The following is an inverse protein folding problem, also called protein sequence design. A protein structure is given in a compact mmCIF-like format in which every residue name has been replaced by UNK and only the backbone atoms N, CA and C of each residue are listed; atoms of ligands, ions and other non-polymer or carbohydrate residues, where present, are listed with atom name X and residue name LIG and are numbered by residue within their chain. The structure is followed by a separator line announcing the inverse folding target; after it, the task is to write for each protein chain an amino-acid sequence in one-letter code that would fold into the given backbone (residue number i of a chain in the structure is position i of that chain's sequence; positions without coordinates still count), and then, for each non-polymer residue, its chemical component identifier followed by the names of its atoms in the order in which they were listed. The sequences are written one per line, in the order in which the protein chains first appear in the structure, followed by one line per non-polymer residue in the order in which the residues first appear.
data_IF_561456981326
#
_entry.id   IF_561456981326
#
_cell.length_a   1.000
_cell.length_b   1.000
_cell.length_c   1.000
_cell.angle_alpha   90.00
_cell.angle_beta   90.00
_cell.angle_gamma   90.00
#
_symmetry.space_group_name_H-M   'P 1'
#
loop_
_entity.id
_entity.type
_entity.pdbx_description
1 polymer ?
#
# COMPACT_ATOMS: atom_id res chain seq x y z
N UNK A 1 -14.58 -46.15 -25.52
CA UNK A 1 -14.97 -46.74 -23.92
C UNK A 1 -14.86 -45.58 -22.71
N UNK A 2 -16.15 -45.26 -22.80
CA UNK A 2 -16.57 -44.39 -21.14
C UNK A 2 -16.18 -45.17 -20.10
N UNK A 3 -15.33 -44.90 -19.29
CA UNK A 3 -14.27 -45.58 -17.97
C UNK A 3 -15.00 -44.62 -16.95
N UNK A 4 -16.19 -46.06 -16.44
CA UNK A 4 -17.14 -45.93 -15.45
C UNK A 4 -16.60 -45.36 -14.22
N UNK A 5 -16.30 -44.20 -13.37
CA UNK A 5 -16.26 -44.22 -12.13
C UNK A 5 -16.99 -44.72 -11.08
N UNK A 6 -16.64 -45.06 -10.03
CA UNK A 6 -17.40 -45.70 -8.46
C UNK A 6 -17.30 -44.33 -7.96
N UNK A 7 -18.80 -44.64 -7.28
CA UNK A 7 -19.13 -43.67 -6.77
C UNK A 7 -18.38 -43.22 -5.42
N UNK A 8 -17.30 -44.24 -5.13
CA UNK A 8 -17.03 -43.72 -4.21
C UNK A 8 -15.14 -42.73 -5.06
N UNK A 9 -15.03 -42.82 -6.03
CA UNK A 9 -13.92 -42.01 -6.79
C UNK A 9 -14.82 -40.69 -7.29
N UNK A 10 -16.42 -40.87 -7.61
CA UNK A 10 -16.78 -39.22 -7.71
C UNK A 10 -16.77 -38.62 -6.24
N UNK A 11 -17.05 -38.90 -5.32
CA UNK A 11 -17.21 -38.43 -4.05
C UNK A 11 -15.76 -37.68 -3.88
N UNK A 12 -14.63 -38.47 -4.18
CA UNK A 12 -13.08 -37.93 -4.41
C UNK A 12 -13.01 -36.53 -4.71
N UNK A 13 -13.58 -36.89 -6.19
CA UNK A 13 -13.67 -35.53 -7.40
C UNK A 13 -14.02 -34.35 -6.71
N UNK A 14 -15.48 -34.79 -6.18
CA UNK A 14 -16.36 -33.65 -5.51
C UNK A 14 -15.67 -32.80 -5.00
N UNK A 15 -15.19 -33.34 -3.31
CA UNK A 15 -14.71 -33.46 -2.58
C UNK A 15 -13.34 -32.03 -2.55
N UNK A 16 -13.09 -32.48 -3.75
CA UNK A 16 -11.56 -32.04 -4.65
C UNK A 16 -11.50 -30.66 -5.14
N UNK A 17 -13.21 -30.55 -5.44
CA UNK A 17 -13.48 -29.32 -5.83
C UNK A 17 -13.29 -28.39 -5.59
N UNK A 18 -12.06 -27.81 -4.87
CA UNK A 18 -11.79 -26.71 -4.27
C UNK A 18 -10.67 -25.96 -4.61
N UNK A 19 -10.55 -24.78 -5.37
CA UNK A 19 -9.21 -23.54 -5.64
C UNK A 19 -7.92 -24.15 -4.66
N UNK A 20 -7.71 -24.11 -3.97
CA UNK A 20 -6.72 -24.42 -3.10
C UNK A 20 -6.42 -25.92 -2.45
N UNK A 21 -7.10 -26.82 -3.33
CA UNK A 21 -6.77 -28.56 -3.32
C UNK A 21 -7.53 -28.76 -2.05
N UNK A 22 -7.45 -30.00 -1.96
CA UNK A 22 -7.60 -30.79 -0.72
C UNK A 22 -6.80 -31.74 0.15
N UNK A 23 -5.88 -31.95 1.24
CA UNK A 23 -5.09 -33.53 1.43
C UNK A 23 -5.89 -34.32 1.83
N UNK A 24 -5.38 -35.14 2.00
CA UNK A 24 -6.12 -36.94 2.14
C UNK A 24 -6.43 -36.91 3.38
N UNK A 25 -6.24 -36.31 4.32
CA UNK A 25 -6.78 -36.45 5.52
C UNK A 25 -8.10 -36.05 5.54
N UNK A 26 -8.10 -34.72 5.30
CA UNK A 26 -9.10 -33.71 5.25
C UNK A 26 -10.19 -34.58 4.29
N UNK A 27 -9.89 -35.01 3.03
CA UNK A 27 -10.95 -35.99 2.22
C UNK A 27 -11.38 -36.88 2.50
N UNK A 28 -10.10 -37.77 3.41
CA UNK A 28 -10.89 -38.89 4.27
C UNK A 28 -12.25 -38.59 5.40
N UNK A 29 -11.97 -37.45 5.90
CA UNK A 29 -12.88 -36.59 7.25
C UNK A 29 -14.41 -36.38 6.26
N UNK A 30 -13.75 -36.28 5.30
CA UNK A 30 -15.36 -34.87 4.35
C UNK A 30 -15.78 -36.31 3.49
N UNK A 31 -15.51 -36.95 3.15
CA UNK A 31 -16.09 -38.61 2.45
C UNK A 31 -16.73 -39.52 3.78
N UNK A 32 -16.20 -39.84 4.96
CA UNK A 32 -16.21 -40.40 6.20
C UNK A 32 -15.82 -42.20 5.93
N UNK A 33 -14.53 -42.33 4.86
CA UNK A 33 -14.34 -43.15 4.78
C UNK A 33 -12.96 -43.05 4.17
N UNK A 34 -11.93 -43.68 4.76
CA UNK A 34 -10.55 -43.79 4.46
C UNK A 34 -10.22 -43.71 2.92
N UNK A 35 -9.55 -42.55 2.52
CA UNK A 35 -8.99 -42.32 1.02
C UNK A 35 -7.45 -42.65 1.53
N UNK A 36 -6.80 -43.66 0.28
CA UNK A 36 -5.59 -43.89 0.09
C UNK A 36 -4.73 -43.54 -0.83
N UNK A 37 -3.37 -43.19 -0.53
CA UNK A 37 -2.91 -43.06 -2.17
C UNK A 37 -3.27 -43.72 -3.01
N UNK A 38 -3.43 -44.43 -3.00
CA UNK A 38 -3.51 -45.28 -4.51
C UNK A 38 -4.79 -45.11 -4.99
N UNK A 39 -5.77 -44.34 -4.09
CA UNK A 39 -7.32 -44.02 -4.46
C UNK A 39 -6.86 -42.50 -5.35
N UNK A 40 -6.02 -41.62 -4.78
CA UNK A 40 -5.61 -40.54 -5.82
C UNK A 40 -4.90 -40.63 -6.74
N UNK A 41 -3.47 -41.64 -6.72
CA UNK A 41 -2.65 -41.62 -8.08
C UNK A 41 -3.80 -41.92 -8.75
N UNK A 42 -4.69 -43.30 -8.67
CA UNK A 42 -5.02 -43.49 -9.81
C UNK A 42 -6.08 -42.39 -10.64
N UNK A 43 -6.81 -41.35 -9.69
CA UNK A 43 -7.19 -40.60 -10.49
C UNK A 43 -6.42 -39.72 -11.26
N UNK A 44 -4.88 -39.43 -10.81
CA UNK A 44 -4.18 -38.37 -11.07
C UNK A 44 -3.71 -38.90 -12.85
N UNK A 45 -3.53 -40.24 -12.36
CA UNK A 45 -3.16 -40.91 -13.97
C UNK A 45 -4.73 -40.91 -15.05
N UNK A 46 -5.50 -40.61 -14.34
CA UNK A 46 -7.09 -40.79 -15.58
C UNK A 46 -6.82 -39.19 -15.90
N UNK A 47 -6.10 -38.07 -14.89
CA UNK A 47 -6.16 -36.34 -14.96
C UNK A 47 -7.37 -36.02 -14.57
N UNK A 48 -8.01 -36.84 -14.03
CA UNK A 48 -9.29 -36.52 -12.93
C UNK A 48 -8.71 -35.53 -11.92
N UNK A 49 -7.54 -35.84 -11.02
CA UNK A 49 -7.70 -35.06 -10.37
C UNK A 49 -5.82 -34.13 -10.84
N UNK A 50 -5.36 -33.34 -9.61
CA UNK A 50 -4.04 -32.37 -10.25
C UNK A 50 -3.76 -32.07 -8.65
N UNK A 51 -2.25 -32.33 -8.64
CA UNK A 51 -1.08 -31.81 -7.34
C UNK A 51 -1.02 -30.32 -7.51
N UNK A 52 -1.52 -30.12 -6.08
CA UNK A 52 -1.01 -28.46 -5.87
C UNK A 52 0.39 -28.78 -4.77
N UNK A 53 1.12 -28.04 -4.98
CA UNK A 53 2.27 -28.00 -4.10
C UNK A 53 2.00 -26.88 -2.96
N UNK A 54 1.58 -27.49 -1.76
CA UNK A 54 1.63 -26.96 -0.36
C UNK A 54 2.78 -25.77 -0.04
N UNK A 55 2.43 -24.82 -0.21
CA UNK A 55 3.36 -23.66 0.35
C UNK A 55 3.12 -23.74 1.89
N UNK A 56 4.61 -23.69 2.75
CA UNK A 56 4.57 -23.63 4.09
C UNK A 56 4.67 -22.31 4.68
N UNK A 57 4.27 -21.77 5.84
CA UNK A 57 4.77 -20.45 6.44
C UNK A 57 5.75 -19.65 6.29
N UNK A 58 6.75 -19.85 5.40
CA UNK A 58 7.77 -19.28 4.73
C UNK A 58 8.12 -19.12 3.67
N UNK A 59 7.22 -19.86 2.60
CA UNK A 59 7.06 -19.60 1.34
C UNK A 59 7.61 -20.99 0.97
N UNK A 60 8.01 -22.20 1.40
CA UNK A 60 8.81 -22.88 1.09
C UNK A 60 8.23 -23.83 0.44
N UNK A 61 7.87 -24.96 0.07
CA UNK A 61 7.27 -26.29 -0.59
C UNK A 61 7.21 -27.10 0.01
N UNK A 62 5.88 -27.73 1.04
CA UNK A 62 6.02 -29.04 2.06
C UNK A 62 6.11 -29.86 0.89
N UNK A 63 7.04 -30.86 1.54
CA UNK A 63 6.64 -32.71 1.04
C UNK A 63 5.42 -32.88 0.62
N UNK A 64 4.23 -32.43 1.19
CA UNK A 64 2.50 -33.37 0.82
C UNK A 64 2.39 -32.23 -0.13
N UNK A 65 1.55 -32.97 -0.79
CA UNK A 65 0.49 -32.32 -1.82
C UNK A 65 -1.10 -32.23 -1.66
N UNK A 66 -1.83 -31.20 -1.86
CA UNK A 66 -3.05 -31.11 -1.76
C UNK A 66 -3.29 -31.97 -3.33
N UNK A 67 -4.25 -32.07 -3.26
CA UNK A 67 -5.71 -32.85 -4.61
C UNK A 67 -6.25 -31.64 -5.08
N UNK A 68 -6.60 -31.48 -6.44
CA UNK A 68 -7.60 -30.54 -6.26
C UNK A 68 -8.35 -31.39 -7.94
N UNK A 69 -9.52 -31.17 -8.03
CA UNK A 69 -10.48 -31.59 -8.91
C UNK A 69 -10.10 -30.89 -10.55
N UNK A 70 -9.55 -31.82 -11.50
CA UNK A 70 -9.48 -31.13 -12.65
C UNK A 70 -10.52 -30.71 -13.67
N UNK A 71 -10.36 -29.98 -14.53
CA UNK A 71 -11.57 -29.70 -15.40
C UNK A 71 -12.27 -30.94 -16.46
N UNK A 72 -11.58 -31.66 -16.54
CA UNK A 72 -11.91 -33.33 -16.99
C UNK A 72 -12.46 -33.73 -15.83
N UNK A 73 -12.09 -34.23 -14.45
CA UNK A 73 -12.70 -34.51 -13.51
C UNK A 73 -13.97 -33.93 -12.84
N UNK A 74 -13.90 -32.63 -13.07
CA UNK A 74 -15.60 -31.79 -12.79
C UNK A 74 -16.23 -32.56 -13.77
N UNK A 75 -16.27 -31.77 -15.35
CA UNK A 75 -17.04 -32.12 -16.15
C UNK A 75 -17.82 -34.04 -15.80
N UNK A 76 -16.40 -34.73 -15.61
CA UNK A 76 -17.17 -36.13 -14.69
C UNK A 76 -18.44 -36.46 -14.06
N UNK A 77 -17.25 -35.62 -13.06
CA UNK A 77 -18.60 -35.99 -11.63
C UNK A 77 -19.94 -35.10 -11.69
N UNK A 78 -20.14 -34.24 -12.39
CA UNK A 78 -21.19 -33.17 -12.75
C UNK A 78 -21.86 -33.97 -13.35
N UNK A 79 -21.44 -34.88 -14.60
CA UNK A 79 -22.06 -36.00 -15.50
C UNK A 79 -22.98 -36.98 -14.51
N UNK A 80 -23.17 -37.21 -13.60
CA UNK A 80 -23.19 -38.34 -12.53
C UNK A 80 -24.14 -37.53 -11.43
N UNK A 81 -24.35 -36.66 -11.10
CA UNK A 81 -25.04 -35.73 -10.35
C UNK A 81 -26.26 -35.48 -11.06
N UNK A 82 -27.26 -35.67 -10.53
CA UNK A 82 -28.59 -35.69 -11.15
C UNK A 82 -29.29 -33.78 -11.19
N UNK A 83 -29.88 -33.36 -11.70
CA UNK A 83 -30.12 -32.04 -12.26
C UNK A 83 -30.56 -31.34 -10.65
N UNK A 84 -31.33 -31.92 -9.60
CA UNK A 84 -31.69 -31.29 -8.60
C UNK A 84 -29.69 -30.69 -7.46
N UNK A 85 -28.62 -32.13 -7.75
CA UNK A 85 -27.87 -31.87 -7.09
C UNK A 85 -27.31 -30.97 -7.83
N UNK A 86 -26.86 -30.88 -9.00
CA UNK A 86 -26.08 -29.31 -9.91
C UNK A 86 -26.49 -28.56 -9.62
N UNK A 87 -28.17 -28.26 -9.32
CA UNK A 87 -28.32 -26.87 -9.08
C UNK A 87 -28.30 -26.26 -7.30
N UNK A 88 -28.27 -27.68 -6.60
CA UNK A 88 -27.85 -27.08 -4.97
C UNK A 88 -26.09 -26.75 -5.18
N UNK A 89 -25.75 -27.37 -5.99
CA UNK A 89 -24.09 -27.05 -6.03
C UNK A 89 -23.81 -25.74 -6.54
N UNK A 90 -24.31 -25.51 -7.82
CA UNK A 90 -24.63 -24.09 -8.27
C UNK A 90 -24.70 -23.01 -7.70
N UNK A 91 -25.93 -22.78 -6.47
CA UNK A 91 -26.38 -22.17 -5.65
C UNK A 91 -25.44 -22.30 -4.36
N UNK A 92 -24.92 -22.99 -3.64
CA UNK A 92 -23.81 -23.28 -2.44
C UNK A 92 -22.78 -21.91 -3.23
N UNK A 93 -22.34 -22.61 -4.10
CA UNK A 93 -21.14 -21.91 -4.90
C UNK A 93 -21.26 -20.10 -5.19
N UNK A 94 -22.57 -20.12 -5.20
CA UNK A 94 -23.31 -18.79 -6.12
C UNK A 94 -23.36 -17.93 -4.72
N UNK A 95 -23.35 -18.89 -3.59
CA UNK A 95 -23.68 -17.92 -2.51
C UNK A 95 -22.03 -17.53 -1.66
N UNK A 96 -21.07 -18.62 -1.52
CA UNK A 96 -20.06 -18.43 -1.49
C UNK A 96 -19.28 -17.31 -1.84
N UNK A 97 -19.24 -17.13 -3.22
CA UNK A 97 -18.69 -15.99 -4.29
C UNK A 97 -19.44 -14.58 -3.49
N UNK A 98 -20.98 -14.75 -4.01
CA UNK A 98 -21.21 -13.62 -3.02
C UNK A 98 -21.15 -12.98 -1.50
N UNK A 99 -20.97 -13.78 -1.16
CA UNK A 99 -20.07 -13.60 0.78
C UNK A 99 -18.98 -12.45 0.26
N UNK A 100 -17.77 -13.61 -0.70
CA UNK A 100 -16.06 -13.10 -0.97
C UNK A 100 -16.14 -11.40 -1.84
N UNK A 101 -17.35 -11.67 -2.94
CA UNK A 101 -17.57 -9.68 -3.24
C UNK A 101 -17.89 -9.25 -2.40
N UNK A 102 -19.39 -9.25 -1.06
CA UNK A 102 -19.64 -8.16 -0.15
C UNK A 102 -18.12 -7.97 0.73
N UNK A 103 -17.27 -8.90 1.15
CA UNK A 103 -16.37 -8.89 1.92
C UNK A 103 -14.78 -7.41 1.39
N UNK A 104 -15.30 -7.88 -0.35
CA UNK A 104 -14.01 -7.28 -1.22
C UNK A 104 -14.58 -6.03 -1.29
N UNK A 105 -16.05 -5.62 -1.18
CA UNK A 105 -16.25 -4.18 -1.04
C UNK A 105 -16.44 -3.60 -0.07
N UNK A 106 -16.44 -4.15 0.86
CA UNK A 106 -16.11 -3.76 2.16
C UNK A 106 -15.15 -3.46 2.57
N UNK A 107 -13.97 -3.88 2.31
CA UNK A 107 -12.57 -3.58 2.00
C UNK A 107 -12.05 -2.19 1.01
N UNK A 108 -12.99 -2.09 -0.05
CA UNK A 108 -12.75 -1.12 -0.90
C UNK A 108 -13.77 -0.13 -0.12
N UNK A 109 -14.92 -0.16 0.11
CA UNK A 109 -14.90 1.14 0.65
C UNK A 109 -14.48 1.60 1.93
N UNK A 110 -14.00 1.27 2.92
CA UNK A 110 -13.14 1.23 3.75
C UNK A 110 -11.65 2.06 3.37
N UNK A 111 -11.50 1.13 2.32
CA UNK A 111 -10.14 2.01 1.82
C UNK A 111 -10.69 3.26 1.33
N UNK A 112 -11.62 3.63 0.91
CA UNK A 112 -12.25 5.07 -0.25
C UNK A 112 -12.27 5.55 1.17
N UNK A 113 -13.15 5.26 2.19
CA UNK A 113 -12.99 6.26 3.46
C UNK A 113 -11.94 6.69 4.45
N UNK A 114 -11.12 5.75 4.06
CA UNK A 114 -9.42 6.08 4.25
C UNK A 114 -8.70 7.09 3.66
N UNK A 115 -9.31 6.85 2.36
CA UNK A 115 -8.49 8.01 1.37
C UNK A 115 -9.34 9.57 1.62
N UNK A 116 -10.97 9.88 1.47
CA UNK A 116 -11.40 10.43 1.92
C UNK A 116 -10.93 11.46 3.09
N UNK A 117 -10.71 10.37 4.07
CA UNK A 117 -10.29 11.11 5.32
C UNK A 117 -8.78 11.80 5.42
N UNK A 118 -7.94 10.97 4.46
CA UNK A 118 -6.65 11.50 3.82
C UNK A 118 -6.92 12.79 3.07
N UNK A 119 -7.51 13.40 2.32
CA UNK A 119 -8.49 13.86 1.22
C UNK A 119 -8.76 15.22 2.71
N UNK A 120 -9.73 14.87 3.47
CA UNK A 120 -9.85 15.80 4.62
C UNK A 120 -8.94 16.42 5.41
N UNK A 121 -7.77 15.58 5.67
CA UNK A 121 -6.65 16.25 6.69
C UNK A 121 -5.86 16.69 5.83
N UNK A 122 -5.95 15.95 4.15
CA UNK A 122 -4.88 17.14 3.25
C UNK A 122 -5.75 18.32 2.73
N UNK A 123 -7.07 18.95 3.09
CA UNK A 123 -8.05 20.13 2.77
C UNK A 123 -7.70 20.61 4.07
N UNK A 124 -7.74 20.24 5.31
CA UNK A 124 -8.24 21.06 6.22
C UNK A 124 -6.41 21.68 7.05
N UNK A 125 -5.34 20.91 5.72
CA UNK A 125 -3.92 21.30 5.52
C UNK A 125 -4.10 22.35 4.79
N UNK A 126 -4.64 22.62 3.77
CA UNK A 126 -5.08 23.56 2.91
C UNK A 126 -5.59 24.83 3.67
N UNK A 127 -6.46 24.63 4.19
CA UNK A 127 -7.78 25.33 4.16
C UNK A 127 -7.27 26.64 5.86
N UNK A 128 -6.61 26.01 6.86
CA UNK A 128 -5.88 27.14 7.54
C UNK A 128 -4.74 28.21 7.05
N UNK A 129 -4.08 27.92 5.72
CA UNK A 129 -3.56 29.00 5.11
C UNK A 129 -4.36 29.99 4.40
N UNK A 130 -4.77 30.84 5.15
CA UNK A 130 -5.12 32.17 4.76
C UNK A 130 -3.27 32.51 3.82
N UNK A 131 -3.61 33.47 3.32
CA UNK A 131 -2.66 33.96 2.67
C UNK A 131 -1.59 34.86 3.82
N UNK A 132 -0.36 34.56 3.92
CA UNK A 132 0.23 34.91 5.09
C UNK A 132 0.48 36.40 4.09
N UNK A 133 0.07 37.49 4.38
CA UNK A 133 0.28 38.89 3.59
C UNK A 133 1.99 38.85 2.94
N UNK A 134 2.30 38.33 2.52
CA UNK A 134 3.90 38.61 1.87
C UNK A 134 4.75 39.64 2.48
N UNK A 135 3.98 41.01 2.44
CA UNK A 135 4.75 41.80 3.46
C UNK A 135 4.87 41.91 4.83
N UNK A 136 4.28 40.93 5.30
CA UNK A 136 4.42 40.68 7.14
C UNK A 136 5.56 39.20 7.10
N UNK A 137 5.74 38.76 6.09
CA UNK A 137 6.78 37.73 6.26
C UNK A 137 8.14 38.45 5.70
N UNK A 138 7.96 39.36 4.88
CA UNK A 138 9.78 40.54 4.71
C UNK A 138 9.87 41.22 5.57
N UNK A 139 9.12 41.26 6.52
CA UNK A 139 9.17 42.61 7.76
C UNK A 139 9.28 41.23 9.30
N UNK A 140 8.73 40.17 8.96
CA UNK A 140 9.28 39.15 9.84
C UNK A 140 10.77 38.31 9.62
N UNK A 141 10.93 38.29 8.11
CA UNK A 141 12.84 38.05 8.02
C UNK A 141 13.44 39.04 8.56
N UNK A 142 12.98 40.22 8.01
CA UNK A 142 13.75 41.76 8.66
C UNK A 142 14.29 41.88 10.15
N UNK A 143 13.63 41.57 10.41
CA UNK A 143 13.82 41.57 12.48
C UNK A 143 14.15 40.37 12.91
N UNK A 144 13.66 38.96 12.43
CA UNK A 144 14.48 37.96 12.85
C UNK A 144 15.93 38.06 12.80
N UNK A 145 16.37 38.67 11.28
CA UNK A 145 17.43 38.87 10.73
C UNK A 145 18.33 39.46 11.51
N UNK A 146 17.56 40.42 11.35
CA UNK A 146 18.30 41.90 12.94
C UNK A 146 18.76 41.21 14.13
N UNK A 147 18.10 40.43 15.00
CA UNK A 147 18.08 39.68 15.63
C UNK A 147 19.41 38.73 15.94
N UNK A 148 19.17 38.20 15.14
CA UNK A 148 20.43 36.96 14.79
C UNK A 148 21.83 37.62 14.24
N UNK A 149 21.89 38.42 13.56
CA UNK A 149 22.80 38.87 13.54
C UNK A 149 23.32 39.91 14.42
N UNK A 150 22.85 40.44 15.74
CA UNK A 150 22.95 41.36 16.61
C UNK A 150 23.91 40.40 17.72
N UNK A 151 23.07 38.59 18.09
CA UNK A 151 23.58 37.69 18.77
C UNK A 151 25.21 37.21 18.22
N UNK A 152 25.47 37.57 16.63
CA UNK A 152 26.31 37.09 15.81
C UNK A 152 27.50 37.73 15.76
N UNK A 153 28.84 37.64 16.89
CA UNK A 153 29.62 38.82 16.70
C UNK A 153 30.63 39.01 15.45
N UNK A 154 30.85 37.94 14.68
CA UNK A 154 31.98 37.65 13.32
C UNK A 154 31.20 38.19 12.15
N UNK A 155 29.90 37.75 11.76
CA UNK A 155 29.29 38.14 10.22
C UNK A 155 27.68 38.77 10.00
N UNK A 156 27.51 39.58 9.01
CA UNK A 156 26.34 39.57 8.74
C UNK A 156 25.97 38.15 8.70
N UNK A 157 26.39 37.17 7.90
CA UNK A 157 25.54 35.75 6.91
C UNK A 157 25.05 35.14 8.32
N UNK A 158 23.74 34.77 8.32
CA UNK A 158 23.24 34.01 8.94
C UNK A 158 22.66 32.62 8.69
N UNK A 159 22.88 31.84 9.44
CA UNK A 159 22.38 30.35 8.98
C UNK A 159 21.05 30.48 8.71
N UNK A 160 20.60 29.60 7.45
CA UNK A 160 19.21 29.32 6.91
C UNK A 160 18.53 28.60 8.01
N UNK A 161 19.45 27.58 8.79
CA UNK A 161 18.53 26.74 9.57
C UNK A 161 17.93 27.65 11.18
N UNK A 162 18.66 28.58 11.39
CA UNK A 162 18.76 29.20 12.45
C UNK A 162 17.47 29.76 12.12
N UNK A 163 17.25 30.88 10.80
CA UNK A 163 16.43 31.70 10.58
C UNK A 163 14.98 30.77 10.20
N UNK A 164 14.94 29.54 9.79
CA UNK A 164 14.18 28.99 9.60
C UNK A 164 13.06 28.50 10.84
N UNK A 165 14.48 27.87 11.34
CA UNK A 165 13.29 27.95 13.14
C UNK A 165 12.56 28.80 13.72
N UNK A 166 13.11 30.34 13.61
CA UNK A 166 12.24 31.29 14.42
C UNK A 166 11.08 31.84 13.86
N UNK A 167 11.34 31.69 12.33
CA UNK A 167 10.51 31.91 11.74
C UNK A 167 8.81 31.23 11.31
N UNK A 168 9.51 29.28 11.36
CA UNK A 168 8.67 28.54 11.32
C UNK A 168 7.62 28.45 12.92
N UNK A 169 8.74 28.73 14.01
CA UNK A 169 7.62 29.25 15.36
C UNK A 169 6.57 30.31 15.08
N UNK A 170 7.45 31.26 14.52
CA UNK A 170 6.49 32.45 14.68
C UNK A 170 5.17 32.61 13.77
N UNK A 171 5.30 31.49 12.38
CA UNK A 171 3.99 31.44 11.62
C UNK A 171 3.61 30.32 11.80
N UNK A 172 4.30 29.11 11.80
CA UNK A 172 3.52 27.75 11.85
C UNK A 172 3.83 27.31 10.70
N UNK A 173 4.49 28.04 9.71
CA UNK A 173 4.65 27.70 8.52
C UNK A 173 5.87 26.31 8.45
N UNK A 174 5.52 25.43 7.41
CA UNK A 174 6.84 24.04 7.19
C UNK A 174 7.58 24.68 6.75
N UNK A 175 8.67 23.44 6.80
CA UNK A 175 10.07 23.69 6.20
C UNK A 175 10.08 24.23 5.11
N UNK A 176 9.51 23.26 4.01
CA UNK A 176 9.13 23.21 3.12
C UNK A 176 8.13 24.50 2.23
N UNK A 177 7.85 25.14 3.09
CA UNK A 177 6.87 26.52 2.32
C UNK A 177 7.96 27.43 3.12
N UNK A 178 8.63 27.71 4.12
CA UNK A 178 9.67 28.55 4.15
C UNK A 178 10.71 28.79 3.15
N UNK A 179 11.20 27.56 2.37
CA UNK A 179 12.15 27.08 2.09
C UNK A 179 11.39 27.89 0.09
N UNK A 180 10.46 27.54 0.19
CA UNK A 180 10.00 28.08 -1.60
C UNK A 180 9.71 29.63 -1.42
N UNK A 181 9.32 29.75 -0.23
CA UNK A 181 9.05 31.92 -0.32
C UNK A 181 10.47 32.16 0.14
N UNK A 182 11.47 31.77 1.01
CA UNK A 182 12.76 32.12 1.03
C UNK A 182 13.58 32.25 -0.43
N UNK A 183 13.44 31.13 -1.59
CA UNK A 183 13.58 31.01 -3.00
C UNK A 183 13.02 32.33 -3.88
N UNK A 184 12.22 32.18 -3.54
CA UNK A 184 10.99 33.26 -4.49
C UNK A 184 11.32 34.63 -3.77
N UNK A 185 11.59 35.03 -2.81
CA UNK A 185 12.42 36.25 -2.14
C UNK A 185 13.31 36.63 -3.13
N UNK A 186 14.43 35.64 -2.82
CA UNK A 186 15.78 35.79 -3.45
C UNK A 186 15.94 36.01 -4.73
N UNK A 187 14.79 34.99 -5.90
CA UNK A 187 14.62 34.99 -7.50
C UNK A 187 13.81 36.42 -7.57
N UNK A 188 13.11 36.99 -6.66
CA UNK A 188 12.03 38.38 -7.15
C UNK A 188 13.16 39.64 -6.92
N UNK A 189 13.92 39.35 -5.92
CA UNK A 189 14.53 40.75 -5.16
C UNK A 189 16.09 39.72 -4.80
N UNK A 190 17.18 39.72 -5.97
CA UNK A 190 18.67 39.38 -5.25
C UNK A 190 19.39 40.39 -4.22
N UNK A 191 18.80 41.75 -4.33
CA UNK A 191 19.89 42.54 -3.89
C UNK A 191 18.72 42.60 -2.03
N UNK A 192 18.02 42.42 -2.02
CA UNK A 192 17.16 42.32 -0.90
C UNK A 192 17.83 41.11 -0.43
N UNK A 193 17.56 39.87 -0.55
CA UNK A 193 17.39 38.28 0.15
C UNK A 193 18.11 37.74 -1.13
N UNK A 194 20.07 37.63 -0.48
CA UNK A 194 21.06 37.37 -0.87
C UNK A 194 21.43 35.87 -0.17
N UNK A 195 21.25 34.65 -1.18
CA UNK A 195 21.46 33.26 -0.64
C UNK A 195 22.71 33.02 -1.08
N UNK A 196 23.80 32.46 -0.13
CA UNK A 196 25.08 31.82 -0.07
C UNK A 196 25.42 30.06 0.11
N UNK A 197 26.22 29.75 -0.95
CA UNK A 197 26.68 28.34 -0.19
C UNK A 197 27.60 28.13 0.63
N UNK A 198 27.85 27.24 1.04
CA UNK A 198 28.87 27.31 2.48
C UNK A 198 29.01 25.49 2.88
N UNK A 199 29.72 25.28 3.89
CA UNK A 199 29.49 24.11 4.95
C UNK A 199 28.31 24.19 6.04
N UNK A 200 27.78 22.65 5.73
CA UNK A 200 26.43 22.65 6.39
C UNK A 200 25.96 21.00 6.07
N UNK A 201 24.84 20.64 6.94
CA UNK A 201 24.04 18.93 6.45
C UNK A 201 23.15 19.61 5.67
N UNK A 202 22.74 18.55 4.62
CA UNK A 202 22.14 18.87 3.30
C UNK A 202 20.28 19.29 4.33
N UNK A 203 20.33 19.10 5.41
CA UNK A 203 18.85 19.64 6.12
C UNK A 203 18.80 20.88 6.42
N UNK A 204 19.59 21.53 6.60
CA UNK A 204 19.88 22.65 7.79
C UNK A 204 20.22 23.66 5.95
N UNK A 205 20.06 23.19 5.08
CA UNK A 205 19.91 24.14 3.93
C UNK A 205 18.99 24.18 3.24
N UNK A 206 18.90 25.31 2.15
CA UNK A 206 17.89 25.40 1.51
C UNK A 206 18.74 25.17 -0.42
N UNK A 207 17.68 24.01 -1.36
CA UNK A 207 18.20 23.81 -2.85
C UNK A 207 17.67 24.51 -3.05
N UNK A 208 18.56 25.19 -3.96
CA UNK A 208 18.65 26.19 -5.26
C UNK A 208 18.80 25.23 -6.73
N UNK A 209 18.87 25.88 -7.60
CA UNK A 209 19.05 25.71 -9.17
C UNK A 209 20.72 25.67 -8.96
N UNK A 210 21.12 26.88 -8.24
CA UNK A 210 22.78 26.59 -8.24
C UNK A 210 23.25 25.78 -7.01
N UNK A 211 22.98 24.65 -6.66
CA UNK A 211 23.13 24.05 -5.50
C UNK A 211 22.40 24.35 -4.28
N UNK A 212 22.63 23.46 -2.47
CA UNK A 212 22.38 24.10 -1.63
C UNK A 212 22.86 25.30 -1.22
N UNK A 213 22.01 26.45 -0.73
CA UNK A 213 22.80 27.36 0.39
C UNK A 213 22.83 27.02 1.87
N UNK A 214 23.44 27.55 2.82
CA UNK A 214 23.17 27.51 3.66
C UNK A 214 23.00 28.55 4.31
N UNK A 215 23.85 29.95 4.15
CA UNK A 215 23.91 31.08 4.92
C UNK A 215 22.43 32.10 3.73
N UNK A 216 21.95 33.39 4.74
CA UNK A 216 21.62 34.32 3.84
C UNK A 216 21.53 35.75 4.72
N UNK A 217 21.58 36.62 3.70
CA UNK A 217 21.74 38.09 3.65
C UNK A 217 20.43 38.61 3.79
N UNK A 218 19.52 39.64 4.68
CA UNK A 218 18.49 39.89 4.19
C UNK A 218 18.49 41.56 4.72
N UNK A 219 18.43 42.69 3.61
CA UNK A 219 18.88 43.78 3.88
C UNK A 219 17.45 44.45 4.03
N UNK A 220 17.52 45.65 4.99
CA UNK A 220 16.55 46.59 5.52
C UNK A 220 16.27 47.70 4.32
N UNK A 221 14.81 47.75 3.73
CA UNK A 221 15.34 49.16 3.31
C UNK A 221 15.35 50.23 3.89
#
# INVERSE_FOLDING_TARGET
MEQKLSIFQLLILFFSDRQEGTDCKELSRSIGVSVSKKHLEHLLKLGFLEKVTKIGKKGKPLRSYLYRTSQKGKEQYLSYLGEPVKAYLLKNKATELLKEYRSLIEEVNTSLRNFEGKLSLMAEVKEEQRPFERDSLINLLESTYSELVQRSQVAPMVKISDLRKHIVEKTGMTKEQFDKELIFLSEQDPYKVQLFTGTGSEEDGVKTRKGICYYVIIRKQ
#
